data_IF_900454529053
#
_entry.id   IF_900454529053
#
_cell.length_a   1.000
_cell.length_b   1.000
_cell.length_c   1.000
_cell.angle_alpha   90.00
_cell.angle_beta   90.00
_cell.angle_gamma   90.00
#
_symmetry.space_group_name_H-M   'P 1'
#
loop_
_entity.id
_entity.type
_entity.pdbx_description
1 polymer ?
#
# COMPACT_ATOMS: atom_id res chain seq x y z
N UNK A 1 -11.09 -30.39 -8.61
CA UNK A 1 -9.48 -30.00 -8.94
C UNK A 1 -8.94 -29.52 -7.64
N UNK A 2 -8.19 -29.98 -7.44
CA UNK A 2 -7.78 -29.32 -5.89
C UNK A 2 -6.80 -28.20 -5.91
N UNK A 3 -7.97 -27.63 -4.11
CA UNK A 3 -7.94 -26.46 -3.91
C UNK A 3 -6.57 -26.40 -3.08
N UNK A 4 -5.25 -26.21 -4.03
CA UNK A 4 -4.40 -25.47 -3.36
C UNK A 4 -4.42 -24.55 -2.36
N UNK A 5 -4.38 -24.68 -0.99
CA UNK A 5 -4.28 -23.62 -0.31
C UNK A 5 -3.14 -22.63 -0.33
N UNK A 6 -2.95 -21.22 -0.71
CA UNK A 6 -2.37 -20.39 -1.35
C UNK A 6 -2.29 -19.69 0.19
N UNK A 7 -1.33 -20.52 1.44
CA UNK A 7 -1.64 -19.76 2.42
C UNK A 7 -0.06 -18.75 1.88
N UNK A 8 0.26 -16.98 2.61
CA UNK A 8 1.30 -16.49 2.31
C UNK A 8 2.62 -17.34 2.90
N UNK A 9 3.05 -18.77 2.55
CA UNK A 9 3.74 -19.57 2.45
C UNK A 9 3.71 -19.22 0.85
N UNK A 10 4.24 -18.72 -0.32
CA UNK A 10 5.27 -18.94 -0.99
C UNK A 10 6.49 -20.06 -0.45
N UNK A 11 6.21 -21.24 -0.74
CA UNK A 11 7.45 -22.19 -0.04
C UNK A 11 8.41 -21.21 -0.88
N UNK A 12 9.46 -21.77 0.58
CA UNK A 12 11.13 -21.09 -0.32
C UNK A 12 11.63 -22.04 -1.74
N UNK A 13 10.51 -23.29 -1.67
CA UNK A 13 11.11 -24.44 -2.49
C UNK A 13 10.64 -23.40 -3.92
N UNK A 14 10.30 -22.38 -4.58
CA UNK A 14 9.86 -21.99 -5.27
C UNK A 14 10.87 -20.44 -5.96
N UNK A 15 12.17 -20.66 -5.16
CA UNK A 15 12.90 -19.47 -5.33
C UNK A 15 13.64 -19.77 -6.92
N UNK A 16 13.88 -18.83 -7.42
CA UNK A 16 15.02 -18.70 -8.44
C UNK A 16 16.31 -19.35 -7.81
N UNK A 17 17.39 -19.74 -8.50
CA UNK A 17 18.16 -20.67 -7.98
C UNK A 17 19.67 -19.11 -7.36
N UNK A 18 19.30 -18.12 -8.79
CA UNK A 18 20.20 -16.58 -8.57
C UNK A 18 19.24 -15.81 -7.50
N UNK A 19 17.78 -16.01 -7.30
CA UNK A 19 17.54 -15.40 -6.19
C UNK A 19 18.10 -15.87 -4.44
N UNK A 20 18.02 -17.57 -4.63
CA UNK A 20 18.57 -17.62 -3.33
C UNK A 20 19.64 -17.29 -2.89
N UNK A 21 20.69 -17.29 -3.72
CA UNK A 21 22.13 -17.08 -4.12
C UNK A 21 22.53 -15.33 -3.46
N UNK A 22 21.66 -14.45 -4.24
CA UNK A 22 21.01 -13.42 -3.97
C UNK A 22 20.97 -13.15 -2.64
N UNK A 23 19.83 -13.81 -2.08
CA UNK A 23 19.05 -13.65 -0.85
C UNK A 23 19.79 -14.16 0.47
N UNK A 24 20.66 -15.22 0.22
CA UNK A 24 22.13 -16.11 1.00
C UNK A 24 23.11 -14.94 1.28
N UNK A 25 23.45 -14.05 0.31
CA UNK A 25 24.59 -12.89 0.82
C UNK A 25 24.07 -11.34 1.51
N UNK A 26 22.24 -11.20 1.21
CA UNK A 26 21.99 -9.86 2.01
C UNK A 26 21.99 -9.90 3.32
N UNK A 27 22.11 -8.98 4.07
CA UNK A 27 21.69 -9.14 5.65
C UNK A 27 20.27 -9.25 5.99
N UNK A 28 20.25 -10.13 6.97
CA UNK A 28 19.08 -10.83 7.55
C UNK A 28 18.99 -10.44 8.90
N UNK A 29 17.85 -10.63 9.44
CA UNK A 29 17.68 -10.42 10.64
C UNK A 29 15.68 -11.11 10.86
N UNK A 30 15.48 -11.19 12.06
CA UNK A 30 13.92 -11.53 12.47
C UNK A 30 13.30 -10.53 12.64
N UNK A 31 11.61 -10.42 11.86
CA UNK A 31 10.68 -9.00 12.11
C UNK A 31 10.11 -9.50 13.91
N UNK A 32 8.62 -8.75 13.81
CA UNK A 32 8.61 -9.16 15.64
C UNK A 32 7.66 -10.53 15.42
N UNK A 33 7.67 -11.02 14.68
CA UNK A 33 6.57 -12.30 14.22
C UNK A 33 7.61 -13.33 14.16
N UNK A 34 9.10 -12.91 13.86
CA UNK A 34 9.82 -14.22 14.02
C UNK A 34 10.38 -14.88 12.62
N UNK A 35 9.72 -13.99 11.73
CA UNK A 35 9.98 -14.35 10.32
C UNK A 35 11.26 -13.97 9.98
N UNK A 36 12.12 -14.33 9.35
CA UNK A 36 13.26 -14.39 8.08
C UNK A 36 13.10 -12.76 7.18
N UNK A 37 13.91 -11.91 7.31
CA UNK A 37 13.64 -11.03 6.37
C UNK A 37 15.20 -10.49 6.09
N UNK A 38 15.28 -10.20 5.44
CA UNK A 38 16.72 -9.79 4.23
C UNK A 38 16.53 -8.39 3.81
N UNK A 39 17.56 -7.17 3.76
CA UNK A 39 17.97 -5.90 3.63
C UNK A 39 18.04 -6.32 2.04
N UNK A 40 17.58 -5.66 1.11
CA UNK A 40 17.72 -5.46 -0.08
C UNK A 40 17.43 -3.98 -0.57
N UNK A 41 17.52 -3.01 -1.08
CA UNK A 41 17.99 -1.21 -1.50
C UNK A 41 17.35 -0.65 -0.20
N UNK A 42 18.29 -0.81 1.04
CA UNK A 42 17.62 -0.09 2.04
C UNK A 42 16.59 -0.87 2.87
N UNK A 43 15.38 -1.75 1.98
CA UNK A 43 14.54 -2.02 2.88
C UNK A 43 14.48 -3.35 3.06
N UNK A 44 13.73 -3.78 4.18
CA UNK A 44 13.33 -5.59 4.30
C UNK A 44 12.65 -6.26 4.13
N UNK A 45 12.34 -7.17 3.36
CA UNK A 45 11.85 -7.93 2.72
C UNK A 45 11.75 -9.48 3.31
N UNK A 46 10.55 -10.26 3.20
CA UNK A 46 10.53 -11.72 3.28
C UNK A 46 11.39 -12.77 1.96
N UNK A 47 12.03 -13.36 1.66
CA UNK A 47 12.22 -13.92 0.54
C UNK A 47 11.29 -13.44 -0.87
N UNK A 48 10.13 -14.57 -0.49
CA UNK A 48 9.18 -14.57 -1.25
C UNK A 48 8.53 -13.00 -1.98
N UNK A 49 8.19 -12.29 -1.04
CA UNK A 49 8.20 -10.68 -1.39
C UNK A 49 9.50 -10.39 -2.58
N UNK A 50 10.90 -10.14 -1.47
CA UNK A 50 11.92 -9.92 -2.36
C UNK A 50 12.26 -10.61 -4.29
N UNK A 51 11.34 -11.93 -4.04
CA UNK A 51 11.64 -12.73 -5.55
C UNK A 51 10.25 -11.53 -6.33
N UNK A 52 9.45 -11.30 -5.94
CA UNK A 52 8.32 -10.66 -6.54
C UNK A 52 8.98 -9.12 -6.82
N UNK A 53 10.16 -8.25 -5.86
CA UNK A 53 10.56 -7.15 -6.72
C UNK A 53 11.23 -7.61 -7.36
N UNK A 54 12.18 -8.69 -7.64
CA UNK A 54 13.42 -9.11 -8.01
C UNK A 54 12.74 -9.11 -10.14
N UNK A 55 11.37 -9.87 -10.05
CA UNK A 55 11.01 -10.45 -10.87
C UNK A 55 10.62 -8.51 -11.76
N UNK A 56 9.47 -8.07 -10.77
CA UNK A 56 9.12 -6.74 -11.03
C UNK A 56 10.51 -5.77 -11.77
N UNK A 57 11.21 -5.88 -11.38
CA UNK A 57 12.52 -5.08 -11.87
C UNK A 57 13.10 -5.56 -13.19
N UNK A 58 13.34 -6.53 -13.41
CA UNK A 58 13.26 -7.46 -14.30
C UNK A 58 12.39 -7.87 -15.44
N UNK A 59 11.31 -7.66 -15.42
CA UNK A 59 9.94 -7.80 -16.30
C UNK A 59 9.15 -6.89 -16.76
N UNK A 60 8.60 -5.75 -15.57
CA UNK A 60 7.80 -5.03 -15.74
C UNK A 60 8.26 -4.05 -16.95
N UNK A 61 7.22 -4.00 -17.86
CA UNK A 61 6.98 -3.17 -18.74
C UNK A 61 6.11 -1.93 -18.84
N UNK A 62 6.56 -0.95 -18.14
CA UNK A 62 6.19 0.30 -17.81
C UNK A 62 5.04 0.77 -18.50
N UNK A 63 4.09 1.63 -18.67
CA UNK A 63 3.27 2.38 -20.24
C UNK A 63 3.67 3.67 -19.67
N UNK A 64 3.48 4.74 -20.33
CA UNK A 64 3.28 6.28 -19.57
C UNK A 64 2.02 6.35 -19.26
N UNK A 65 1.36 6.19 -19.62
CA UNK A 65 -0.55 5.69 -19.21
C UNK A 65 -0.85 4.99 -17.57
N UNK A 66 0.24 4.31 -17.36
CA UNK A 66 -0.06 3.66 -16.27
C UNK A 66 -0.12 4.25 -14.96
N UNK A 67 -0.72 3.78 -14.00
CA UNK A 67 -0.92 4.75 -12.57
C UNK A 67 -0.50 3.79 -11.67
N UNK A 68 0.53 4.09 -10.68
CA UNK A 68 0.74 3.30 -9.69
C UNK A 68 0.05 4.37 -8.09
N UNK A 69 -0.24 3.56 -7.40
CA UNK A 69 -0.93 3.83 -6.16
C UNK A 69 0.25 3.35 -5.29
N UNK A 70 1.10 4.05 -4.91
CA UNK A 70 1.90 3.62 -3.68
C UNK A 70 1.91 3.75 -2.12
N UNK A 71 2.37 2.86 -1.14
CA UNK A 71 2.63 3.42 0.38
C UNK A 71 3.56 2.48 1.29
N UNK A 72 3.43 3.17 2.12
CA UNK A 72 3.98 1.82 2.86
C UNK A 72 2.93 1.90 3.32
N UNK A 73 3.01 -0.04 3.82
CA UNK A 73 1.67 -0.35 4.47
C UNK A 73 0.92 0.09 5.52
N UNK A 74 -0.24 -0.10 5.49
CA UNK A 74 -0.81 0.50 6.52
C UNK A 74 -1.62 2.13 6.78
N UNK A 75 -0.50 2.90 5.74
CA UNK A 75 -0.85 4.10 5.39
C UNK A 75 -2.53 4.54 4.35
N UNK A 76 -3.46 3.49 4.61
CA UNK A 76 -4.35 4.12 3.61
C UNK A 76 -4.64 2.80 2.14
N UNK A 77 -3.75 2.31 1.81
CA UNK A 77 -3.66 1.92 0.34
C UNK A 77 -5.18 1.75 -0.18
N UNK A 78 -5.74 0.89 0.86
CA UNK A 78 -6.87 0.27 0.34
C UNK A 78 -8.06 0.90 -0.05
N UNK A 79 -8.20 2.14 0.76
CA UNK A 79 -8.58 3.62 0.39
C UNK A 79 -8.35 4.52 -0.69
N UNK A 80 -7.10 4.74 -1.02
CA UNK A 80 -6.66 5.17 -2.13
C UNK A 80 -6.50 4.75 -3.62
N UNK A 81 -6.36 3.01 -3.13
CA UNK A 81 -6.87 2.29 -4.48
C UNK A 81 -8.72 2.38 -5.06
N UNK A 82 -9.02 2.52 -4.06
CA UNK A 82 -10.67 2.79 -4.19
C UNK A 82 -10.78 4.30 -4.54
N UNK A 83 -10.71 4.64 -4.33
CA UNK A 83 -10.91 6.45 -4.58
C UNK A 83 -9.96 6.66 -5.89
N UNK A 84 -8.95 5.88 -6.19
CA UNK A 84 -8.21 5.92 -7.55
C UNK A 84 -8.50 5.41 -8.45
N UNK A 85 -9.55 4.38 -8.14
CA UNK A 85 -10.14 4.11 -9.15
C UNK A 85 -11.74 4.32 -9.89
N UNK A 86 -12.00 4.67 -8.98
CA UNK A 86 -13.41 5.74 -9.19
C UNK A 86 -13.37 6.65 -9.29
N UNK A 87 -12.41 7.74 -9.56
CA UNK A 87 -11.56 8.95 -9.86
C UNK A 87 -11.66 8.66 -11.42
N UNK A 88 -10.66 7.57 -11.54
CA UNK A 88 -9.99 7.70 -13.13
C UNK A 88 -11.20 6.50 -13.85
N UNK A 89 -12.51 5.82 -13.47
CA UNK A 89 -13.10 4.64 -13.88
C UNK A 89 -14.61 5.58 -14.18
N UNK A 90 -14.70 6.93 -13.65
CA UNK A 90 -16.20 7.40 -13.46
C UNK A 90 -17.28 7.33 -14.95
N UNK A 91 -16.03 7.96 -16.16
CA UNK A 91 -17.02 7.66 -17.12
C UNK A 91 -17.66 6.38 -17.83
N UNK A 92 -16.87 4.97 -17.15
CA UNK A 92 -17.12 4.20 -17.86
C UNK A 92 -17.86 3.41 -16.59
N UNK A 93 -17.70 3.75 -15.30
CA UNK A 93 -19.16 3.29 -13.73
C UNK A 93 -18.57 4.23 -13.06
N UNK A 94 -19.97 4.81 -13.42
CA UNK A 94 -20.43 5.87 -12.35
C UNK A 94 -20.77 5.27 -11.11
N UNK A 95 -20.28 6.47 -9.89
CA UNK A 95 -20.63 6.46 -8.54
C UNK A 95 -22.48 5.49 -8.22
N UNK A 96 -23.17 5.95 -9.04
CA UNK A 96 -24.79 5.19 -8.87
C UNK A 96 -24.85 3.98 -9.49
N UNK A 97 -23.72 3.57 -10.56
CA UNK A 97 -23.81 2.21 -11.25
C UNK A 97 -24.50 1.39 -10.22
N UNK A 98 -25.33 0.49 -10.02
CA UNK A 98 -25.44 -0.95 -9.00
C UNK A 98 -24.67 -1.90 -10.00
N UNK A 99 -23.78 -2.21 -10.68
CA UNK A 99 -22.56 -2.61 -11.17
C UNK A 99 -21.17 -2.26 -10.94
N UNK A 100 -20.98 -0.92 -10.42
CA UNK A 100 -20.09 -0.37 -9.69
C UNK A 100 -19.05 -1.30 -9.20
N UNK A 101 -17.32 -1.63 -10.21
CA UNK A 101 -16.49 -2.97 -9.79
C UNK A 101 -16.23 -2.95 -8.07
N UNK A 102 -16.05 -2.08 -7.65
CA UNK A 102 -16.11 -1.63 -6.23
C UNK A 102 -17.62 -2.71 -5.32
N UNK A 103 -18.25 -2.47 -5.72
CA UNK A 103 -19.40 -3.45 -4.69
C UNK A 103 -19.46 -4.85 -5.04
N UNK A 104 -18.78 -5.20 -6.21
CA UNK A 104 -18.52 -6.10 -6.37
C UNK A 104 -17.27 -7.41 -6.03
N UNK A 105 -16.28 -6.75 -6.20
CA UNK A 105 -15.01 -6.69 -6.03
C UNK A 105 -13.95 -5.68 -4.87
N UNK A 106 -13.04 -6.64 -3.88
CA UNK A 106 -11.94 -6.11 -3.12
C UNK A 106 -11.04 -4.80 -3.94
N UNK A 107 -10.99 -3.48 -3.72
CA UNK A 107 -9.99 -2.32 -4.30
C UNK A 107 -8.26 -3.00 -4.52
N UNK A 108 -8.23 -3.97 -3.77
CA UNK A 108 -7.10 -4.76 -3.89
C UNK A 108 -6.94 -5.81 -5.13
N UNK A 109 -8.14 -5.83 -5.74
CA UNK A 109 -8.24 -6.91 -7.36
C UNK A 109 -8.22 -6.13 -8.30
N UNK A 110 -9.03 -5.00 -8.09
CA UNK A 110 -9.04 -3.82 -9.09
C UNK A 110 -7.99 -2.50 -9.17
N UNK A 111 -6.97 -3.11 -8.06
CA UNK A 111 -5.46 -2.70 -8.67
C UNK A 111 -4.61 -3.65 -7.76
N UNK A 112 -3.84 -4.08 -8.46
CA UNK A 112 -3.26 -5.43 -8.09
C UNK A 112 -2.06 -4.76 -7.41
N UNK A 113 -1.12 -5.61 -6.46
CA UNK A 113 0.34 -5.35 -5.74
C UNK A 113 1.54 -5.63 -7.17
N UNK A 114 1.70 -5.27 -7.75
CA UNK A 114 3.55 -5.58 -8.85
C UNK A 114 3.83 -6.34 -7.61
N UNK A 115 4.85 -6.65 -6.41
CA UNK A 115 5.74 -7.49 -5.96
C UNK A 115 4.78 -8.14 -5.08
N UNK A 116 3.41 -7.81 -4.05
CA UNK A 116 3.14 -9.17 -3.47
C UNK A 116 1.44 -9.84 -3.95
N UNK A 117 1.63 -9.30 -5.68
CA UNK A 117 0.38 -10.39 -5.98
C UNK A 117 1.36 -10.80 -7.69
N UNK A 118 1.32 -10.04 -8.39
CA UNK A 118 1.53 -9.65 -9.63
C UNK A 118 3.16 -10.58 -10.37
N UNK A 119 4.13 -10.46 -9.92
CA UNK A 119 5.55 -10.47 -9.77
C UNK A 119 5.42 -11.55 -8.74
N UNK A 120 5.26 -11.62 -7.97
CA UNK A 120 4.89 -12.72 -6.90
C UNK A 120 4.59 -13.82 -7.59
N UNK A 121 3.47 -13.94 -8.04
CA UNK A 121 2.92 -15.14 -8.46
C UNK A 121 3.21 -15.73 -10.28
N UNK A 122 4.12 -14.96 -10.84
CA UNK A 122 4.20 -15.04 -12.09
C UNK A 122 5.64 -14.42 -12.36
N UNK A 123 6.30 -14.74 -13.11
CA UNK A 123 7.83 -13.95 -13.45
C UNK A 123 7.21 -13.03 -14.72
N UNK A 124 6.33 -13.57 -15.34
CA UNK A 124 5.13 -12.46 -16.77
C UNK A 124 4.17 -12.70 -16.27
N UNK A 125 3.65 -12.07 -15.25
CA UNK A 125 1.94 -12.14 -15.89
C UNK A 125 1.42 -11.39 -16.91
N UNK A 126 0.09 -11.68 -17.28
CA UNK A 126 -0.13 -11.20 -18.35
C UNK A 126 -1.01 -9.85 -17.86
N UNK A 127 -0.15 -9.05 -18.37
CA UNK A 127 -0.88 -7.49 -18.48
C UNK A 127 -1.71 -6.96 -19.46
N UNK A 128 -2.04 -7.88 -20.58
CA UNK A 128 -3.15 -7.24 -20.92
C UNK A 128 -4.88 -7.01 -20.96
N UNK A 129 -4.87 -8.12 -19.61
CA UNK A 129 -6.04 -7.87 -18.85
C UNK A 129 -6.52 -6.74 -18.22
N UNK A 130 -5.66 -6.09 -18.11
CA UNK A 130 -5.80 -4.25 -17.68
C UNK A 130 -5.51 -3.63 -18.73
N UNK A 131 -6.92 -2.49 -18.17
CA UNK A 131 -7.35 -0.93 -19.22
C UNK A 131 -6.25 -1.21 -19.83
N UNK A 132 -6.37 -0.84 -21.08
CA UNK A 132 -5.50 -0.52 -22.03
C UNK A 132 -5.60 0.96 -21.90
N UNK A 133 -6.49 1.96 -21.18
CA UNK A 133 -5.77 3.33 -21.56
C UNK A 133 -5.19 3.68 -20.65
N UNK A 134 -5.04 2.73 -19.42
CA UNK A 134 -4.52 3.43 -18.48
C UNK A 134 -4.53 2.21 -17.05
N UNK A 135 -3.51 1.61 -17.21
CA UNK A 135 -3.12 0.51 -15.94
C UNK A 135 -3.06 0.81 -14.40
N UNK A 136 -3.96 0.46 -13.96
CA UNK A 136 -3.74 0.86 -12.45
C UNK A 136 -2.95 0.09 -11.63
N UNK A 137 -2.08 0.45 -10.91
CA UNK A 137 -1.20 -0.45 -10.21
C UNK A 137 -1.40 -0.33 -8.45
N UNK A 138 -0.70 -1.32 -7.72
CA UNK A 138 0.26 -0.83 -6.97
C UNK A 138 1.07 -1.30 -6.16
N UNK A 139 1.73 -0.60 -5.06
CA UNK A 139 3.08 -0.94 -4.26
C UNK A 139 3.29 -0.48 -3.20
N UNK A 140 4.23 -1.06 -2.40
CA UNK A 140 4.76 -0.62 -1.29
C UNK A 140 6.09 -0.89 -1.34
N UNK A 141 7.15 -1.27 -2.36
CA UNK A 141 8.30 -0.68 -2.65
C UNK A 141 8.79 0.63 -2.09
N UNK A 142 9.83 1.22 -1.88
CA UNK A 142 10.13 2.50 -1.15
C UNK A 142 10.69 3.23 -2.85
N UNK A 143 10.76 4.16 -2.91
CA UNK A 143 10.48 4.82 -4.68
C UNK A 143 12.20 4.50 -5.16
N UNK A 144 13.53 4.39 -4.74
CA UNK A 144 14.02 4.04 -5.32
C UNK A 144 14.51 2.20 -5.92
N UNK A 145 13.73 2.06 -5.31
CA UNK A 145 13.40 0.18 -5.76
C UNK A 145 12.36 0.20 -6.80
N UNK A 146 10.89 0.90 -6.59
CA UNK A 146 9.98 1.19 -7.80
C UNK A 146 10.70 1.96 -8.89
N UNK A 147 11.38 2.67 -9.03
CA UNK A 147 11.88 3.20 -9.79
C UNK A 147 12.97 2.47 -11.16
N UNK A 148 13.23 1.76 -10.42
CA UNK A 148 14.74 0.52 -11.16
C UNK A 148 13.72 0.13 -12.07
N UNK A 149 12.42 -0.71 -12.00
CA UNK A 149 11.44 -1.27 -12.93
C UNK A 149 10.86 -0.23 -13.70
N UNK A 150 10.69 0.87 -13.25
CA UNK A 150 9.98 2.09 -14.21
C UNK A 150 11.29 2.97 -14.98
N UNK A 151 12.40 2.47 -15.10
CA UNK A 151 13.51 3.52 -15.98
C UNK A 151 13.04 3.57 -17.56
N UNK A 152 13.11 5.05 -17.53
CA UNK A 152 12.72 5.51 -18.89
C UNK A 152 11.12 5.71 -19.09
N UNK A 153 10.32 5.47 -18.13
CA UNK A 153 8.83 5.69 -17.91
C UNK A 153 8.35 6.65 -17.33
N UNK A 154 7.70 7.82 -17.83
CA UNK A 154 6.54 8.76 -17.09
C UNK A 154 5.52 8.70 -16.36
N UNK A 155 5.18 7.49 -15.89
CA UNK A 155 4.16 6.57 -15.47
C UNK A 155 3.61 7.66 -14.29
N UNK A 156 2.50 8.08 -13.56
CA UNK A 156 1.99 8.62 -12.69
C UNK A 156 1.91 7.65 -11.18
N UNK A 157 2.38 8.26 -10.23
CA UNK A 157 2.63 7.43 -8.87
C UNK A 157 1.93 8.61 -7.95
N UNK A 158 1.13 7.82 -7.25
CA UNK A 158 0.46 8.50 -6.26
C UNK A 158 0.78 7.86 -4.67
N UNK A 159 1.41 8.75 -4.12
CA UNK A 159 1.89 8.36 -2.52
C UNK A 159 0.68 8.39 -1.78
N UNK A 160 0.55 7.57 -0.29
CA UNK A 160 -0.17 8.13 0.57
C UNK A 160 0.64 7.61 1.60
N UNK A 161 0.59 8.84 2.43
CA UNK A 161 1.19 8.83 3.96
C UNK A 161 0.49 9.12 4.58
N UNK A 162 0.92 8.70 6.34
CA UNK A 162 0.03 8.73 7.28
C UNK A 162 0.95 8.92 8.51
N UNK A 163 0.59 9.66 9.86
CA UNK A 163 1.16 9.67 10.74
C UNK A 163 1.47 8.03 10.84
N UNK A 164 3.08 8.23 11.59
CA UNK A 164 3.60 7.33 11.96
C UNK A 164 3.28 6.16 12.77
N UNK A 165 2.48 6.89 14.20
CA UNK A 165 1.93 6.67 15.82
C UNK A 165 0.79 5.50 15.21
N UNK A 166 -0.17 6.12 14.20
CA UNK A 166 -1.30 5.34 13.62
C UNK A 166 -0.71 4.48 12.62
N UNK A 167 0.18 4.42 11.95
CA UNK A 167 0.61 3.37 11.27
C UNK A 167 1.19 2.57 11.99
N UNK A 168 2.25 2.53 13.21
CA UNK A 168 2.51 1.81 13.65
C UNK A 168 1.35 0.49 14.62
N UNK A 169 0.47 1.55 15.29
CA UNK A 169 -0.68 0.62 15.31
C UNK A 169 -1.71 -0.13 14.56
N UNK A 170 -1.92 0.02 13.31
CA UNK A 170 -2.51 -0.30 12.19
C UNK A 170 -1.76 -1.83 11.43
N UNK A 171 -0.05 -1.22 11.88
CA UNK A 171 0.44 -2.17 11.49
C UNK A 171 0.40 -3.74 12.00
N UNK A 172 0.25 -3.55 13.47
CA UNK A 172 0.23 -4.37 15.05
C UNK A 172 -0.90 -5.32 14.44
N UNK A 173 -1.77 -4.53 14.26
CA UNK A 173 -3.45 -5.32 14.53
C UNK A 173 -3.19 -5.92 12.70
N UNK A 174 -2.53 -5.58 11.75
CA UNK A 174 -3.09 -6.45 10.44
C UNK A 174 -1.90 -7.22 10.50
N UNK A 175 -0.44 -7.92 10.53
CA UNK A 175 0.65 -8.42 10.80
C UNK A 175 0.33 -8.86 11.65
N UNK A 176 0.66 -8.34 12.91
CA UNK A 176 1.17 -9.19 14.36
C UNK A 176 0.34 -9.64 14.97
N UNK A 177 -0.88 -9.37 15.39
CA UNK A 177 -2.16 -9.54 16.08
C UNK A 177 -3.05 -10.57 15.10
N UNK A 178 -2.61 -11.86 15.35
CA UNK A 178 -3.48 -12.94 14.23
C UNK A 178 -4.33 -13.62 16.41
N UNK A 179 -5.56 -13.41 15.78
CA UNK A 179 -6.36 -13.91 16.77
C UNK A 179 -6.26 -15.30 16.36
N UNK A 180 -5.21 -16.49 16.56
CA UNK A 180 -5.94 -17.99 16.37
C UNK A 180 -5.56 -18.08 17.80
N UNK A 181 -6.85 -19.01 18.28
CA UNK A 181 -7.13 -19.26 19.39
C UNK A 181 -6.62 -19.36 20.57
N UNK A 182 -5.04 -19.73 20.44
CA UNK A 182 -4.33 -19.94 21.80
C UNK A 182 -2.89 -18.83 21.85
N UNK A 183 -2.90 -18.17 20.73
CA UNK A 183 -1.68 -16.97 21.21
C UNK A 183 -1.51 -15.88 20.41
N UNK A 184 -1.06 -14.68 20.70
CA UNK A 184 -0.49 -13.90 20.18
C UNK A 184 0.42 -13.87 19.58
N UNK A 185 1.20 -13.60 18.45
CA UNK A 185 2.35 -13.97 17.83
C UNK A 185 3.81 -12.98 18.35
N UNK A 186 3.05 -11.76 18.38
CA UNK A 186 3.76 -10.70 18.52
C UNK A 186 3.36 -9.82 19.69
N UNK A 187 3.67 -9.44 20.84
CA UNK A 187 3.17 -8.34 21.53
C UNK A 187 3.10 -7.00 20.81
N UNK A 188 2.48 -5.93 21.52
CA UNK A 188 2.50 -4.60 20.57
C UNK A 188 4.04 -3.92 20.89
N UNK A 189 4.60 -4.24 22.00
CA UNK A 189 5.60 -3.40 22.69
C UNK A 189 6.98 -4.26 21.41
N UNK A 190 7.06 -5.63 21.45
CA UNK A 190 8.16 -6.30 20.50
C UNK A 190 8.00 -5.71 18.89
N UNK A 191 6.53 -5.34 18.52
CA UNK A 191 6.61 -4.76 17.40
C UNK A 191 6.78 -3.35 17.37
N UNK A 192 6.40 -2.48 18.40
CA UNK A 192 7.06 -1.62 18.67
C UNK A 192 8.63 -0.99 18.56
N UNK A 193 9.31 -2.30 19.36
CA UNK A 193 11.35 -1.94 19.29
C UNK A 193 11.16 -2.21 17.86
N UNK A 194 10.55 -3.16 17.13
CA UNK A 194 11.17 -3.62 16.21
C UNK A 194 10.49 -2.19 14.64
N UNK A 195 9.79 -1.97 15.24
CA UNK A 195 9.44 -0.66 14.20
C UNK A 195 10.42 0.38 14.11
N UNK A 196 10.76 0.51 15.40
CA UNK A 196 11.92 1.76 16.30
C UNK A 196 12.95 1.35 15.25
N UNK A 197 13.84 0.00 15.06
CA UNK A 197 14.83 -0.53 15.04
C UNK A 197 14.57 -0.22 13.55
N UNK A 198 13.31 -0.02 12.87
CA UNK A 198 13.07 -0.24 11.08
C UNK A 198 13.23 -1.72 10.22
N UNK A 199 13.10 -2.67 11.31
CA UNK A 199 13.12 -3.96 10.82
C UNK A 199 12.11 -4.56 10.77
N UNK A 200 11.15 -3.94 9.85
CA UNK A 200 9.52 -4.38 9.86
C UNK A 200 9.56 -4.21 8.21
N UNK A 201 8.61 -5.54 7.48
CA UNK A 201 7.70 -5.16 6.17
C UNK A 201 8.07 -4.05 5.36
N UNK A 202 9.03 -3.96 4.48
CA UNK A 202 8.82 -2.19 3.96
C UNK A 202 9.84 -1.01 4.76
N UNK A 203 10.19 -1.08 5.65
CA UNK A 203 10.67 -0.58 6.42
C UNK A 203 12.54 -0.17 6.17
N UNK A 204 12.85 0.50 6.47
CA UNK A 204 12.51 1.46 7.72
C UNK A 204 11.33 2.67 7.32
N UNK A 205 10.36 3.06 8.12
CA UNK A 205 8.95 3.73 7.79
C UNK A 205 9.68 5.13 6.81
N UNK A 206 10.74 5.57 7.95
CA UNK A 206 10.70 7.14 7.42
C UNK A 206 11.77 7.12 6.43
N UNK A 207 12.56 6.25 6.16
CA UNK A 207 13.28 6.31 4.49
C UNK A 207 12.11 6.00 3.52
N UNK A 208 11.10 5.06 3.72
CA UNK A 208 10.36 4.76 3.39
C UNK A 208 9.42 5.92 2.82
N UNK A 209 9.30 6.61 3.56
CA UNK A 209 7.83 7.77 3.41
C UNK A 209 9.07 9.26 2.61
N UNK A 210 10.08 9.48 3.67
CA UNK A 210 11.32 10.28 2.70
C UNK A 210 11.27 10.42 1.19
N UNK A 211 11.74 8.84 0.99
CA UNK A 211 12.01 8.06 -0.72
C UNK A 211 11.39 9.04 -2.11
N UNK A 212 9.86 9.53 -1.22
CA UNK A 212 8.49 9.35 -2.04
C UNK A 212 8.24 10.86 -1.49
N UNK A 213 8.71 11.48 -0.26
CA UNK A 213 8.43 12.66 -0.52
C UNK A 213 9.14 13.83 -1.10
N UNK A 214 10.45 13.80 -1.06
CA UNK A 214 11.79 13.74 -1.86
C UNK A 214 11.30 13.84 -3.96
N UNK A 215 10.92 12.37 -4.04
CA UNK A 215 10.30 12.30 -5.35
C UNK A 215 9.13 13.35 -5.63
N UNK A 216 8.45 13.70 -4.92
CA UNK A 216 6.94 14.35 -5.02
C UNK A 216 7.92 16.02 -5.17
N UNK A 217 9.39 16.37 -5.01
CA UNK A 217 9.68 17.71 -4.80
C UNK A 217 10.33 17.60 -6.10
N UNK A 218 11.06 16.94 -6.63
CA UNK A 218 11.60 16.49 -7.66
C UNK A 218 10.43 16.85 -8.85
N UNK A 219 9.88 15.79 -8.64
CA UNK A 219 9.38 15.60 -10.14
C UNK A 219 7.62 15.75 -9.77
N UNK A 220 7.51 16.90 -9.35
CA UNK A 220 5.68 17.01 -8.87
C UNK A 220 4.49 16.63 -9.96
N UNK A 221 5.33 16.58 -11.40
CA UNK A 221 4.38 16.17 -12.39
C UNK A 221 4.01 14.33 -12.80
N UNK A 222 4.78 13.79 -12.05
CA UNK A 222 4.95 12.40 -11.92
C UNK A 222 5.04 11.75 -10.23
N UNK A 223 4.97 12.19 -9.66
CA UNK A 223 4.81 11.87 -8.04
C UNK A 223 3.61 12.96 -7.30
N UNK A 224 2.69 12.49 -7.29
CA UNK A 224 1.64 13.35 -6.25
C UNK A 224 1.79 12.50 -4.77
N UNK A 225 2.48 14.23 -3.73
CA UNK A 225 2.18 13.04 -2.17
C UNK A 225 1.54 13.46 -1.65
N UNK A 226 0.82 12.83 -1.14
CA UNK A 226 -0.99 12.84 -0.03
C UNK A 226 -0.50 12.39 1.51
N UNK A 227 -1.48 13.07 2.34
CA UNK A 227 -1.54 12.61 3.83
C UNK A 227 -2.74 11.83 3.49
N UNK A 228 -2.82 10.88 4.83
CA UNK A 228 -4.27 10.45 4.81
C UNK A 228 -4.98 11.14 5.97
N UNK A 229 -4.30 12.20 6.68
CA UNK A 229 -4.78 12.60 7.68
C UNK A 229 -5.84 13.90 6.83
N UNK A 230 -4.78 14.65 5.90
CA UNK A 230 -5.72 15.97 4.71
C UNK A 230 -6.36 15.21 4.30
N UNK A 231 -6.57 13.52 4.27
CA UNK A 231 -7.57 12.97 3.38
C UNK A 231 -8.64 13.32 4.11
N UNK A 232 -8.77 12.70 5.36
CA UNK A 232 -9.90 12.64 6.44
C UNK A 232 -11.06 14.08 6.43
N UNK A 233 -10.03 14.92 6.74
CA UNK A 233 -9.78 16.54 6.97
C UNK A 233 -10.92 17.16 5.68
N UNK A 234 -10.07 16.59 4.72
CA UNK A 234 -10.80 18.11 3.61
C UNK A 234 -10.79 16.80 2.22
N UNK A 235 -11.69 15.52 2.45
CA UNK A 235 -11.84 14.75 1.31
C UNK A 235 -11.80 15.08 -0.08
N UNK A 236 -12.80 16.41 -0.27
CA UNK A 236 -13.12 17.13 -1.49
C UNK A 236 -12.31 17.69 -2.04
N UNK A 237 -11.40 18.35 -1.84
CA UNK A 237 -10.26 18.91 -1.87
C UNK A 237 -9.17 18.13 -2.24
N UNK A 238 -8.62 17.64 -1.71
CA UNK A 238 -7.78 15.87 -1.95
C UNK A 238 -7.95 15.15 -3.15
N UNK A 239 -9.61 14.87 -3.05
CA UNK A 239 -10.18 14.05 -4.34
C UNK A 239 -10.15 14.97 -5.72
N UNK A 240 -10.00 16.20 -6.01
CA UNK A 240 -10.21 17.17 -7.10
C UNK A 240 -8.67 17.25 -7.08
N UNK A 241 -7.66 17.13 -6.29
CA UNK A 241 -6.20 17.07 -6.31
C UNK A 241 -5.61 16.14 -7.18
N UNK A 242 -6.40 15.00 -6.44
CA UNK A 242 -5.95 13.43 -7.26
C UNK A 242 -6.26 13.70 -8.98
N UNK A 243 -7.49 14.13 -8.67
CA UNK A 243 -8.14 14.13 -10.09
C UNK A 243 -7.47 15.06 -11.27
N UNK A 244 -7.16 15.91 -10.45
CA UNK A 244 -6.39 17.21 -11.60
C UNK A 244 -4.86 16.20 -11.98
N UNK A 245 -4.29 16.23 -10.73
CA UNK A 245 -3.04 15.26 -11.09
C UNK A 245 -2.95 13.85 -11.93
N UNK A 246 -4.08 13.03 -11.75
CA UNK A 246 -4.02 11.90 -12.65
C UNK A 246 -4.55 11.80 -14.03
N UNK A 247 -4.52 13.93 -14.26
CA UNK A 247 -4.91 14.68 -15.99
C UNK A 247 -6.50 14.27 -16.50
N UNK A 248 -7.36 13.83 -15.24
CA UNK A 248 -8.77 13.86 -15.24
C UNK A 248 -9.15 14.86 -14.11
N UNK A 249 -9.21 16.02 -14.53
CA UNK A 249 -10.17 16.92 -13.31
C UNK A 249 -11.65 17.24 -13.41
N UNK A 250 -12.61 17.18 -12.45
CA UNK A 250 -13.41 17.39 -12.53
C UNK A 250 -13.97 18.60 -13.18
N UNK A 251 -14.88 18.41 -14.05
CA UNK A 251 -16.12 19.59 -14.90
C UNK A 251 -16.52 20.15 -13.56
N UNK A 252 -17.23 21.53 -13.47
CA UNK A 252 -18.16 22.47 -13.14
C UNK A 252 -19.42 21.59 -12.82
N UNK A 253 -19.59 20.62 -13.95
CA UNK A 253 -20.55 19.79 -14.37
C UNK A 253 -20.99 18.90 -12.75
N UNK A 254 -20.32 18.34 -13.56
CA UNK A 254 -19.77 17.11 -11.85
C UNK A 254 -19.36 17.27 -10.58
N UNK A 255 -18.74 18.92 -10.52
CA UNK A 255 -18.64 19.02 -8.84
C UNK A 255 -20.48 19.74 -8.69
N UNK A 256 -20.70 20.19 -9.50
CA UNK A 256 -22.38 20.67 -9.52
C UNK A 256 -23.59 19.67 -8.86
N UNK A 257 -23.53 18.74 -9.90
CA UNK A 257 -23.92 17.42 -9.38
C UNK A 257 -23.70 16.76 -8.21
N UNK A 258 -22.64 16.48 -7.52
CA UNK A 258 -22.31 16.30 -6.30
C UNK A 258 -21.77 15.27 -6.49
N UNK A 259 -21.12 14.70 -8.17
CA UNK A 259 -20.13 12.99 -7.84
C UNK A 259 -19.01 13.36 -6.90
N UNK A 260 -18.20 14.13 -6.75
CA UNK A 260 -17.22 14.15 -5.97
C UNK A 260 -17.74 13.06 -4.39
N UNK A 261 -18.91 13.88 -4.21
CA UNK A 261 -19.33 13.18 -2.69
C UNK A 261 -19.69 12.16 -2.50
N UNK A 262 -20.40 11.35 -4.01
CA UNK A 262 -20.57 10.37 -4.30
C UNK A 262 -19.65 9.32 -4.50
N UNK A 263 -18.41 9.61 -4.91
CA UNK A 263 -17.13 9.17 -5.19
C UNK A 263 -16.66 8.75 -3.44
N UNK A 264 -17.15 9.84 -2.54
CA UNK A 264 -16.06 9.62 -1.59
C UNK A 264 -17.40 8.55 -0.83
N UNK A 265 -18.18 8.92 -0.90
CA UNK A 265 -19.52 7.83 -0.15
C UNK A 265 -19.44 6.57 -1.03
N UNK A 266 -19.42 6.28 -1.55
CA UNK A 266 -19.12 5.31 -2.50
C UNK A 266 -17.31 4.10 -1.51
N UNK A 267 -16.57 5.21 -1.61
CA UNK A 267 -14.99 4.69 -1.24
C UNK A 267 -15.22 5.03 0.36
N UNK A 268 -16.19 5.36 0.98
CA UNK A 268 -15.90 5.50 2.17
C UNK A 268 -15.69 4.46 3.14
N UNK A 269 -14.82 4.26 4.39
CA UNK A 269 -14.51 2.90 5.13
C UNK A 269 -15.80 2.25 5.35
N UNK A 270 -16.85 3.22 5.87
CA UNK A 270 -18.44 2.43 6.35
C UNK A 270 -18.96 1.61 4.85
N UNK A 271 -18.96 2.16 3.92
CA UNK A 271 -19.51 1.51 2.42
C UNK A 271 -18.97 0.41 2.04
N UNK A 272 -17.61 0.63 2.22
CA UNK A 272 -16.79 -0.38 1.55
C UNK A 272 -16.50 -1.43 2.42
N UNK A 273 -16.70 -1.44 3.69
CA UNK A 273 -16.75 -2.37 4.73
C UNK A 273 -17.87 -3.42 5.42
N UNK A 274 -18.81 -2.62 4.77
CA UNK A 274 -20.53 -3.04 4.66
C UNK A 274 -20.70 -4.43 3.33
N UNK A 275 -19.92 -4.20 2.59
CA UNK A 275 -19.75 -5.03 1.38
C UNK A 275 -19.79 -6.33 1.34
N UNK A 276 -20.71 -7.36 0.95
CA UNK A 276 -20.91 -8.68 1.28
C UNK A 276 -18.82 -9.04 1.04
N UNK A 277 -18.89 -8.64 -0.36
CA UNK A 277 -17.24 -9.44 -0.81
C UNK A 277 -16.03 -9.02 0.55
N UNK A 278 -16.29 -7.71 1.44
CA UNK A 278 -15.49 -7.48 2.02
C UNK A 278 -15.74 -7.91 3.28
N UNK A 279 -16.75 -8.55 3.55
CA UNK A 279 -17.36 -9.10 5.68
C UNK A 279 -16.96 -10.72 4.81
N UNK A 280 -17.06 -11.32 3.88
CA UNK A 280 -16.74 -12.68 3.73
C UNK A 280 -15.68 -13.29 2.76
N UNK A 281 -15.08 -12.59 1.67
CA UNK A 281 -14.25 -12.54 0.57
C UNK A 281 -12.78 -12.74 1.18
N UNK A 282 -12.09 -13.55 0.68
CA UNK A 282 -10.40 -13.33 0.60
C UNK A 282 -9.82 -12.92 -0.79
N UNK A 283 -8.68 -12.88 -0.27
CA UNK A 283 -8.18 -12.31 -1.50
C UNK A 283 -7.21 -13.79 -2.12
N UNK A 284 -7.59 -14.41 -3.23
CA UNK A 284 -7.03 -15.35 -3.72
C UNK A 284 -5.49 -15.55 -4.07
N UNK A 285 -5.02 -14.44 -4.24
CA UNK A 285 -3.25 -14.28 -3.76
C UNK A 285 -2.77 -15.21 -2.52
N UNK A 286 -3.86 -14.51 -1.26
CA UNK A 286 -2.66 -14.07 -0.24
C UNK A 286 -3.67 -15.34 0.81
N UNK A 287 -5.13 -15.64 0.20
CA UNK A 287 -5.88 -16.03 1.11
C UNK A 287 -6.42 -15.28 2.50
N UNK A 288 -5.86 -14.22 1.95
CA UNK A 288 -5.87 -13.29 3.54
C UNK A 288 -7.26 -12.52 3.24
N UNK A 289 -8.47 -12.97 4.41
CA UNK A 289 -10.10 -12.16 4.39
C UNK A 289 -9.79 -10.71 4.49
N UNK A 290 -10.69 -10.30 3.32
CA UNK A 290 -11.32 -8.93 2.63
C UNK A 290 -11.45 -7.67 4.37
N UNK A 291 -11.93 -8.57 5.28
CA UNK A 291 -12.52 -8.08 6.20
C UNK A 291 -11.43 -7.03 6.70
N UNK A 292 -10.24 -8.14 7.10
CA UNK A 292 -8.86 -7.55 7.80
C UNK A 292 -8.04 -6.20 7.43
N UNK A 293 -8.50 -5.44 5.82
CA UNK A 293 -8.17 -4.30 5.55
C UNK A 293 -9.12 -3.41 6.17
N UNK A 294 -10.11 -3.56 6.75
CA UNK A 294 -11.31 -2.27 7.27
C UNK A 294 -11.00 -2.26 9.20
N UNK A 295 -10.59 -1.43 9.57
CA UNK A 295 -10.80 -1.79 11.26
C UNK A 295 -11.25 -0.40 11.91
N UNK A 296 -10.41 0.52 12.31
CA UNK A 296 -11.48 1.57 12.34
C UNK A 296 -11.39 3.06 11.51
N UNK A 297 -10.09 2.70 10.50
CA UNK A 297 -10.26 4.50 9.57
C UNK A 297 -9.58 5.28 10.28
N UNK A 298 -9.41 5.61 11.48
CA UNK A 298 -9.27 7.10 12.39
C UNK A 298 -8.31 7.63 12.48
N UNK A 299 -8.20 9.07 12.41
CA UNK A 299 -6.78 9.58 12.92
C UNK A 299 -6.38 9.85 14.41
N UNK A 300 -5.43 9.56 15.03
CA UNK A 300 -5.19 9.37 16.59
C UNK A 300 -5.67 8.20 17.22
N UNK A 301 -5.78 7.14 16.68
CA UNK A 301 -6.36 5.91 17.67
C UNK A 301 -4.77 5.49 18.51
N UNK A 302 -3.70 5.68 17.36
CA UNK A 302 -2.68 5.60 18.17
C UNK A 302 -2.41 6.26 20.28
N UNK A 303 -3.48 7.39 20.68
CA UNK A 303 -2.97 7.22 21.80
C UNK A 303 -4.00 6.03 22.73
N UNK A 304 -4.37 5.42 22.61
CA UNK A 304 -5.18 4.06 23.05
C UNK A 304 -4.36 2.74 23.03
N UNK A 305 -2.47 2.96 22.55
CA UNK A 305 -1.87 1.82 22.26
C UNK A 305 -0.40 2.47 23.15
N UNK A 306 -0.12 3.71 22.77
CA UNK A 306 1.09 4.09 22.74
C UNK A 306 1.55 4.55 24.34
N UNK A 307 2.57 4.19 25.07
CA UNK A 307 2.39 4.91 26.21
C UNK A 307 3.38 6.76 26.00
N UNK A 308 3.18 7.32 27.09
CA UNK A 308 4.15 8.51 27.05
C UNK A 308 5.38 8.37 26.41
N UNK A 309 5.98 6.97 26.80
CA UNK A 309 7.43 6.72 26.99
C UNK A 309 7.78 6.20 24.98
N UNK A 310 7.36 5.72 24.29
CA UNK A 310 6.97 5.14 23.32
C UNK A 310 6.60 6.40 22.51
N UNK A 311 5.89 7.22 22.70
CA UNK A 311 5.55 8.47 21.64
C UNK A 311 6.67 8.86 21.35
N UNK A 312 7.37 9.54 22.44
CA UNK A 312 8.32 10.64 22.86
C UNK A 312 9.65 10.02 21.99
N UNK A 313 9.79 8.76 22.17
CA UNK A 313 10.75 7.84 21.26
C UNK A 313 10.39 8.06 20.13
N UNK A 314 9.17 7.78 19.60
CA UNK A 314 8.65 7.99 18.08
C UNK A 314 9.10 9.20 17.74
N UNK A 315 8.96 10.00 18.35
CA UNK A 315 8.82 11.68 17.55
C UNK A 315 10.12 12.30 18.03
N UNK A 316 11.26 12.20 18.64
CA UNK A 316 12.67 11.87 18.67
C UNK A 316 13.00 11.20 17.32
N UNK A 317 12.79 10.38 16.92
CA UNK A 317 13.25 9.49 16.15
C UNK A 317 12.92 9.87 14.52
N UNK A 318 11.54 10.57 14.47
CA UNK A 318 11.20 11.25 13.10
C UNK A 318 11.54 12.94 13.27
N UNK A 319 12.05 13.25 14.14
CA UNK A 319 12.72 14.75 14.36
C UNK A 319 14.07 14.53 13.51
N UNK A 320 14.67 13.17 14.00
CA UNK A 320 16.46 13.27 13.65
C UNK A 320 16.34 12.96 11.93
N UNK A 321 15.19 11.72 12.21
CA UNK A 321 15.12 11.28 10.29
C UNK A 321 14.63 12.05 8.94
N UNK A 322 14.01 13.17 9.79
CA UNK A 322 13.03 14.24 8.98
C UNK A 322 13.85 15.37 9.16
N UNK A 323 14.85 15.62 9.26
CA UNK A 323 15.50 16.91 9.69
C UNK A 323 16.08 17.52 8.57
N UNK A 324 15.18 18.60 8.33
CA UNK A 324 15.76 19.65 6.95
C UNK A 324 14.88 19.08 5.73
N UNK A 325 13.63 18.04 5.94
CA UNK A 325 13.42 17.37 4.94
C UNK A 325 12.21 18.38 4.02
N UNK A 326 11.33 19.33 5.23
CA UNK A 326 10.48 19.98 5.34
C UNK A 326 8.98 18.93 5.88
N UNK A 327 9.32 18.05 5.53
CA UNK A 327 7.85 16.96 5.93
C UNK A 327 7.71 17.13 7.24
N UNK A 328 6.58 16.97 7.63
CA UNK A 328 5.60 16.64 8.95
C UNK A 328 4.35 15.99 8.62
N UNK A 329 3.85 15.13 9.86
CA UNK A 329 3.24 14.93 10.32
C UNK A 329 1.89 15.03 11.27
#
# INVERSE_FOLDING_TARGET
>A
MDEKKITMNVRNDELSEESKTLISSLPSDKNSTGVNVCKYQGCWYTPPILQGVLNFQKNFKPQDTDIIVASFPKCGTTWLKALTFAVVRRSKHPSHDDHHPLLSDNPHVLSPSLEMYLYLCSENPDLTKFSSSSRLFSTHMPSHTLQEGLKGSTCKIVYMSRNVKDTLVSYWHFFCKKQTDEKIISSFEDTFEMFCRGVNFFGPFWDHVLSYWRGSLEDPNHVLFMKFEEMKEEPREQIKRLAEFLGCPFTKEEEESGLVDEIIDLCSLRNLSSLEINKTGKLHSTGRENKTFFRKGEVGDWKNYLTPEMENKIDMIIQEKLQNSGLKF
#
